data_IF_277299062412
#
_entry.id   IF_277299062412
#
_cell.length_a   1.000
_cell.length_b   1.000
_cell.length_c   1.000
_cell.angle_alpha   90.00
_cell.angle_beta   90.00
_cell.angle_gamma   90.00
#
_symmetry.space_group_name_H-M   'P 1'
#
loop_
_entity.id
_entity.type
_entity.pdbx_description
1 polymer ?
#
# COMPACT_ATOMS: atom_id res chain seq x y z
N UNK A 1 -20.92 21.60 32.64
CA UNK A 1 -22.23 20.24 32.49
C UNK A 1 -21.15 18.94 31.97
N UNK A 2 -21.45 18.46 33.18
CA UNK A 2 -20.90 16.81 32.87
C UNK A 2 -21.76 16.29 31.89
N UNK A 3 -20.81 15.65 31.24
CA UNK A 3 -21.60 14.70 29.92
C UNK A 3 -22.58 13.37 30.17
N UNK A 4 -23.34 13.42 30.67
CA UNK A 4 -23.64 11.81 30.83
C UNK A 4 -23.78 10.50 30.17
N UNK A 5 -22.62 9.85 30.89
CA UNK A 5 -22.29 8.63 30.02
C UNK A 5 -22.80 7.21 30.03
N UNK A 6 -24.39 7.64 30.34
CA UNK A 6 -25.39 6.46 29.97
C UNK A 6 -25.50 6.40 28.77
N UNK A 7 -25.45 7.88 27.51
CA UNK A 7 -25.95 7.49 26.53
C UNK A 7 -24.60 6.82 25.33
N UNK A 8 -23.64 6.32 25.70
CA UNK A 8 -22.44 5.62 25.04
C UNK A 8 -22.53 4.15 25.13
N UNK A 9 -24.21 3.37 25.62
CA UNK A 9 -24.50 2.48 25.88
C UNK A 9 -25.16 1.77 24.72
N UNK A 10 -25.65 2.45 23.31
CA UNK A 10 -26.40 1.87 22.63
C UNK A 10 -25.42 2.59 21.33
N UNK A 11 -24.58 2.81 21.02
CA UNK A 11 -23.63 2.27 19.87
C UNK A 11 -24.05 0.71 19.23
N UNK A 12 -24.95 0.00 18.43
CA UNK A 12 -24.56 -0.78 18.03
C UNK A 12 -23.24 -1.29 17.55
N UNK A 13 -23.11 -2.18 18.24
CA UNK A 13 -21.85 -3.18 17.25
C UNK A 13 -21.93 -3.70 15.65
N UNK A 14 -21.24 -3.14 14.72
CA UNK A 14 -21.31 -4.24 13.28
C UNK A 14 -21.89 -5.34 13.45
N UNK A 15 -22.16 -6.04 14.34
CA UNK A 15 -22.80 -6.87 14.24
C UNK A 15 -24.23 -7.32 15.24
N UNK A 16 -24.30 -6.45 15.63
CA UNK A 16 -25.73 -6.35 15.83
C UNK A 16 -26.82 -5.59 15.11
N UNK A 17 -25.84 -5.06 14.14
CA UNK A 17 -26.39 -3.92 13.12
C UNK A 17 -26.92 -5.08 11.41
N UNK A 18 -25.78 -5.86 11.13
CA UNK A 18 -26.19 -7.56 10.41
C UNK A 18 -27.05 -8.16 10.45
N UNK A 19 -27.54 -8.73 11.90
CA UNK A 19 -28.85 -8.69 12.16
C UNK A 19 -30.15 -8.33 11.70
N UNK A 20 -30.14 -6.97 10.96
CA UNK A 20 -31.54 -6.39 10.56
C UNK A 20 -31.76 -6.62 9.23
N UNK A 21 -30.29 -7.56 8.47
CA UNK A 21 -30.99 -7.81 6.67
C UNK A 21 -31.00 -7.02 5.90
N UNK A 22 -30.65 -5.37 5.83
CA UNK A 22 -30.58 -4.55 4.87
C UNK A 22 -28.86 -4.27 4.34
N UNK A 23 -28.39 -4.70 4.94
CA UNK A 23 -26.70 -4.21 4.25
C UNK A 23 -26.54 -5.42 2.77
N UNK A 24 -26.31 -5.06 2.23
CA UNK A 24 -25.58 -6.31 1.01
C UNK A 24 -24.80 -6.47 1.67
N UNK A 25 -24.04 -8.27 1.53
CA UNK A 25 -23.31 -8.51 1.78
C UNK A 25 -22.11 -8.41 1.17
N UNK A 26 -20.75 -8.34 2.02
CA UNK A 26 -19.41 -7.46 1.56
C UNK A 26 -18.96 -8.86 0.30
N UNK A 27 -18.61 -8.42 -0.88
CA UNK A 27 -17.58 -8.87 -1.60
C UNK A 27 -16.29 -9.86 -1.27
N UNK A 28 -16.42 -11.10 -1.15
CA UNK A 28 -15.24 -11.35 -0.84
C UNK A 28 -14.29 -11.86 -2.18
N UNK A 29 -13.00 -11.62 -1.88
CA UNK A 29 -11.95 -12.08 -2.89
C UNK A 29 -10.69 -12.87 -2.41
N UNK A 30 -11.06 -13.97 -2.50
CA UNK A 30 -10.05 -15.29 -2.45
C UNK A 30 -9.33 -16.20 -3.50
N UNK A 31 -8.45 -16.88 -2.98
CA UNK A 31 -7.20 -17.49 -3.64
C UNK A 31 -8.02 -18.39 -4.88
N UNK A 32 -9.24 -18.85 -4.54
CA UNK A 32 -9.86 -19.88 -5.24
C UNK A 32 -10.37 -18.82 -6.69
N UNK A 33 -10.56 -17.90 -6.79
CA UNK A 33 -11.03 -16.94 -7.76
C UNK A 33 -10.20 -16.85 -9.26
N UNK A 34 -10.40 -16.46 -10.07
CA UNK A 34 -9.73 -16.10 -10.97
C UNK A 34 -9.15 -14.89 -11.17
N UNK A 35 -8.02 -14.80 -12.08
CA UNK A 35 -7.53 -13.08 -11.85
C UNK A 35 -8.76 -12.09 -12.79
N UNK A 36 -9.52 -12.74 -13.54
CA UNK A 36 -10.73 -11.66 -14.25
C UNK A 36 -12.22 -11.76 -13.18
N UNK A 37 -12.23 -12.63 -12.54
CA UNK A 37 -13.16 -12.36 -11.73
C UNK A 37 -13.09 -11.63 -10.58
N UNK A 38 -11.56 -11.62 -9.91
CA UNK A 38 -10.94 -10.15 -9.10
C UNK A 38 -11.36 -9.20 -9.91
N UNK A 39 -10.58 -9.08 -11.06
CA UNK A 39 -10.34 -8.16 -12.09
C UNK A 39 -11.81 -7.21 -12.18
N UNK A 40 -12.95 -7.97 -11.97
CA UNK A 40 -14.41 -7.74 -11.99
C UNK A 40 -14.95 -6.71 -10.74
N UNK A 41 -14.76 -7.70 -9.62
CA UNK A 41 -14.84 -6.83 -8.52
C UNK A 41 -14.34 -5.78 -8.35
N UNK A 42 -13.16 -5.56 -8.32
CA UNK A 42 -12.49 -4.51 -8.52
C UNK A 42 -12.91 -3.35 -9.61
N UNK A 43 -13.32 -3.51 -10.32
CA UNK A 43 -13.83 -2.43 -11.32
C UNK A 43 -15.25 -2.54 -10.62
N UNK A 44 -16.21 -2.46 -10.10
CA UNK A 44 -17.59 -3.06 -9.08
C UNK A 44 -17.40 -2.09 -8.16
N UNK A 45 -15.76 -1.81 -7.60
CA UNK A 45 -15.50 -1.22 -6.49
C UNK A 45 -14.86 0.09 -6.47
N UNK A 46 -15.06 0.61 -7.94
CA UNK A 46 -14.31 1.83 -8.54
C UNK A 46 -13.12 1.70 -8.89
N UNK A 47 -12.30 0.81 -8.94
CA UNK A 47 -10.45 0.79 -9.35
C UNK A 47 -10.87 0.45 -11.07
N UNK A 48 -9.89 1.56 -11.68
CA UNK A 48 -9.93 1.27 -12.92
C UNK A 48 -9.54 0.59 -13.88
N UNK A 49 -10.33 0.17 -15.11
CA UNK A 49 -8.95 -1.00 -15.79
C UNK A 49 -8.50 -0.32 -16.92
N UNK A 50 -7.26 -0.08 -17.15
CA UNK A 50 -6.43 0.75 -18.02
C UNK A 50 -5.49 -0.34 -18.83
N UNK A 51 -5.61 -1.62 -19.16
CA UNK A 51 -5.30 -2.27 -19.76
C UNK A 51 -5.38 -2.06 -21.36
N UNK A 52 -5.87 -1.40 -22.08
CA UNK A 52 -6.24 -1.00 -23.04
C UNK A 52 -5.67 0.23 -23.12
N UNK A 53 -5.13 1.22 -22.23
CA UNK A 53 -4.62 2.17 -22.15
C UNK A 53 -3.08 2.38 -22.41
N UNK A 54 -2.52 1.07 -21.76
CA UNK A 54 -1.32 0.72 -21.75
C UNK A 54 -0.17 0.69 -23.16
N UNK A 55 0.92 1.24 -23.45
CA UNK A 55 1.65 0.96 -24.74
C UNK A 55 2.53 -0.25 -24.36
N UNK A 56 2.34 -1.47 -24.45
CA UNK A 56 2.91 -2.21 -24.13
C UNK A 56 4.70 -2.47 -25.03
N UNK A 57 4.58 -1.94 -26.19
CA UNK A 57 5.92 -1.76 -26.19
C UNK A 57 6.53 -1.06 -26.00
N UNK A 58 6.44 -0.03 -25.15
CA UNK A 58 7.07 1.43 -24.75
C UNK A 58 7.22 0.84 -22.96
N UNK A 59 6.79 -0.47 -22.69
CA UNK A 59 7.18 -1.18 -21.22
C UNK A 59 8.43 -1.65 -21.40
N UNK A 60 8.94 -1.53 -20.46
CA UNK A 60 10.47 -2.41 -20.20
C UNK A 60 10.33 -3.71 -19.98
N UNK A 61 10.96 -4.59 -20.39
CA UNK A 61 11.06 -6.01 -20.51
C UNK A 61 11.95 -6.14 -19.24
N UNK A 62 12.80 -5.46 -18.70
CA UNK A 62 13.86 -5.54 -17.53
C UNK A 62 12.85 -5.10 -16.11
N UNK A 63 12.55 -5.22 -14.85
CA UNK A 63 12.25 -5.23 -13.93
C UNK A 63 13.37 -3.42 -14.10
N UNK A 64 12.87 -2.08 -13.55
CA UNK A 64 13.67 -1.02 -12.80
C UNK A 64 14.22 -1.85 -11.11
N UNK A 65 13.29 -1.57 -10.68
CA UNK A 65 13.67 -2.21 -9.38
C UNK A 65 13.00 -3.58 -8.62
N UNK A 66 13.73 -4.44 -8.16
CA UNK A 66 12.67 -5.28 -7.24
C UNK A 66 12.69 -5.07 -5.61
N UNK A 67 11.48 -5.09 -5.23
CA UNK A 67 11.48 -5.05 -3.77
C UNK A 67 10.71 -6.23 -3.17
N UNK A 68 10.59 -5.74 -1.44
CA UNK A 68 10.43 -6.78 -1.12
C UNK A 68 8.45 -7.79 -1.36
N UNK A 69 8.27 -7.37 -2.15
CA UNK A 69 6.39 -7.06 -2.33
C UNK A 69 6.30 -7.07 -4.33
N UNK A 70 7.30 -7.25 -4.74
CA UNK A 70 7.35 -7.32 -6.65
C UNK A 70 7.99 -6.63 -7.46
N UNK A 71 7.76 -6.62 -8.38
CA UNK A 71 9.30 -6.00 -9.41
C UNK A 71 7.95 -4.86 -9.91
N UNK A 72 9.03 -3.64 -10.37
CA UNK A 72 8.54 -2.59 -10.66
C UNK A 72 9.10 -2.28 -11.94
N UNK A 73 8.34 -2.14 -13.35
CA UNK A 73 8.90 -1.70 -14.49
C UNK A 73 8.52 -0.19 -14.86
N UNK A 74 9.02 0.52 -15.64
CA UNK A 74 9.14 1.18 -16.34
C UNK A 74 8.21 1.34 -17.59
N UNK A 75 7.32 1.85 -18.00
CA UNK A 75 6.34 1.99 -19.21
C UNK A 75 5.68 3.37 -19.37
N UNK A 76 4.54 3.27 -20.69
CA UNK A 76 3.81 4.30 -21.06
C UNK A 76 2.93 4.02 -20.88
N UNK A 77 1.73 4.99 -20.62
CA UNK A 77 -0.16 5.46 -21.39
C UNK A 77 0.43 5.25 -22.89
N UNK A 78 -0.72 5.08 -23.84
CA UNK A 78 -0.81 5.33 -25.32
C UNK A 78 -0.57 6.73 -25.63
N UNK A 79 -0.99 8.02 -24.66
CA UNK A 79 -1.14 8.82 -24.61
C UNK A 79 0.29 9.53 -23.96
N UNK A 80 1.36 9.15 -24.30
CA UNK A 80 3.07 9.20 -23.91
C UNK A 80 2.87 9.61 -22.43
N UNK A 81 2.41 9.36 -21.33
CA UNK A 81 2.49 9.53 -20.03
C UNK A 81 3.48 8.16 -19.66
N UNK A 82 4.61 8.24 -18.86
CA UNK A 82 5.50 7.67 -18.33
C UNK A 82 4.85 6.94 -16.97
N UNK A 83 4.59 5.73 -16.92
CA UNK A 83 3.93 5.17 -15.58
C UNK A 83 5.07 4.07 -14.93
N UNK A 84 4.71 3.81 -13.72
CA UNK A 84 5.30 2.46 -12.88
C UNK A 84 4.13 1.63 -13.03
N UNK A 85 5.04 0.44 -12.96
CA UNK A 85 4.02 -0.71 -13.43
C UNK A 85 4.76 -1.90 -11.87
N UNK A 86 3.72 -2.17 -11.08
CA UNK A 86 4.01 -3.23 -9.90
C UNK A 86 3.41 -4.07 -10.37
N UNK A 87 4.55 -5.39 -10.82
CA UNK A 87 3.71 -6.93 -10.64
C UNK A 87 4.15 -7.32 -9.16
N UNK A 88 2.88 -7.79 -8.12
CA UNK A 88 3.28 -8.31 -6.87
C UNK A 88 3.78 -9.90 -7.67
N UNK A 89 5.11 -10.15 -7.32
CA UNK A 89 5.87 -11.70 -7.08
C UNK A 89 5.84 -11.96 -5.52
N UNK A 90 5.53 -13.22 -5.45
CA UNK A 90 5.62 -13.81 -3.89
C UNK A 90 6.49 -14.74 -4.44
N UNK A 91 7.82 -15.08 -3.08
CA UNK A 91 8.61 -15.99 -3.45
C UNK A 91 8.46 -17.45 -3.06
N UNK A 92 7.80 -17.42 -5.00
CA UNK A 92 7.57 -18.85 -5.22
C UNK A 92 8.18 -20.10 -5.94
N UNK A 93 9.15 -20.88 -5.70
CA UNK A 93 10.37 -21.70 -6.10
C UNK A 93 10.64 -21.35 -7.52
N UNK A 94 11.58 -21.55 -7.63
CA UNK A 94 12.52 -22.06 -8.51
C UNK A 94 11.88 -22.90 -9.65
N UNK A 95 11.37 -22.23 -10.88
CA UNK A 95 10.97 -23.13 -11.99
C UNK A 95 9.96 -22.92 -12.94
N UNK A 96 8.97 -22.01 -12.54
CA UNK A 96 8.12 -21.46 -13.43
C UNK A 96 6.67 -20.48 -12.72
N UNK A 97 7.20 -19.44 -13.84
CA UNK A 97 6.15 -17.95 -13.53
C UNK A 97 4.92 -18.55 -13.73
N UNK A 98 4.09 -18.68 -12.87
CA UNK A 98 2.73 -18.48 -13.06
C UNK A 98 1.97 -18.16 -11.36
N UNK A 99 1.34 -17.01 -11.88
CA UNK A 99 0.18 -15.86 -11.12
C UNK A 99 -0.14 -17.22 -10.34
N UNK A 100 -1.12 -17.42 -9.45
CA UNK A 100 -1.58 -17.94 -8.61
C UNK A 100 -2.71 -17.13 -7.96
N UNK A 101 -3.64 -17.41 -6.86
CA UNK A 101 -4.65 -17.57 -6.00
C UNK A 101 -4.14 -16.09 -4.94
N UNK A 102 -2.94 -16.02 -4.95
CA UNK A 102 -2.05 -15.04 -4.00
C UNK A 102 -1.79 -14.36 -4.39
N UNK A 103 -1.13 -14.45 -5.86
CA UNK A 103 -0.63 -13.05 -6.85
C UNK A 103 -1.77 -11.89 -6.76
N UNK A 104 -2.94 -12.36 -7.20
CA UNK A 104 -4.01 -11.35 -7.49
C UNK A 104 -4.76 -10.88 -6.73
N UNK A 105 -4.94 -11.81 -5.47
CA UNK A 105 -5.07 -11.64 -4.12
C UNK A 105 -4.88 -10.18 -3.71
N UNK A 106 -3.41 -10.41 -3.41
CA UNK A 106 -2.60 -9.32 -2.59
C UNK A 106 -2.67 -8.27 -3.73
N UNK A 107 -2.55 -8.26 -4.72
CA UNK A 107 -2.50 -7.62 -5.68
C UNK A 107 -3.76 -6.23 -5.48
N UNK A 108 -4.75 -7.15 -5.58
CA UNK A 108 -6.34 -6.38 -5.24
C UNK A 108 -6.68 -5.98 -4.19
N UNK A 109 -5.46 -6.36 -2.76
CA UNK A 109 -5.54 -5.70 -1.76
C UNK A 109 -5.07 -4.39 -1.82
N UNK A 110 -3.86 -4.38 -2.25
CA UNK A 110 -2.78 -3.03 -2.34
C UNK A 110 -3.58 -2.18 -2.84
N UNK A 111 -4.25 -2.64 -4.19
CA UNK A 111 -4.75 -1.63 -4.97
C UNK A 111 -6.38 -1.22 -4.64
N UNK A 112 -7.15 -1.96 -3.89
CA UNK A 112 -8.31 -1.75 -2.93
C UNK A 112 -8.10 -0.45 -2.06
N UNK A 113 -7.26 -0.63 -1.61
CA UNK A 113 -6.55 -0.02 -0.23
C UNK A 113 -6.11 1.67 -0.31
N UNK A 114 -5.21 1.40 -1.76
CA UNK A 114 -4.85 2.54 -2.45
C UNK A 114 -5.85 3.33 -3.12
N UNK A 115 -6.92 2.97 -4.00
CA UNK A 115 -8.07 3.63 -4.69
C UNK A 115 -8.85 4.14 -4.06
N UNK A 116 -8.93 4.06 -2.06
CA UNK A 116 -9.42 4.60 -1.74
C UNK A 116 -8.84 6.18 -0.95
N UNK A 117 -7.97 6.37 -1.33
CA UNK A 117 -6.72 7.56 -0.95
C UNK A 117 -6.78 8.40 -2.16
N UNK A 118 -7.12 9.87 -1.64
CA UNK A 118 -7.15 11.18 -2.54
C UNK A 118 -6.32 12.42 -1.80
N UNK A 119 -5.26 12.13 -1.73
CA UNK A 119 -4.62 13.20 -0.32
C UNK A 119 -2.89 13.67 -1.72
N UNK A 120 -2.40 14.83 -1.47
CA UNK A 120 -1.40 15.04 -2.31
C UNK A 120 -0.12 14.77 -2.09
N UNK A 121 -0.26 14.16 -0.73
CA UNK A 121 0.87 13.41 0.06
C UNK A 121 0.94 11.72 -0.14
N UNK A 122 -0.20 11.22 -0.56
CA UNK A 122 -0.10 9.97 -1.44
C UNK A 122 -0.31 9.77 -2.84
N UNK A 123 0.37 9.19 -3.44
CA UNK A 123 1.08 8.68 -5.05
C UNK A 123 -0.49 8.27 -5.39
N UNK A 124 -1.14 8.94 -6.62
CA UNK A 124 -2.28 8.68 -7.00
C UNK A 124 -2.22 6.92 -7.96
N UNK A 125 -3.03 6.42 -7.46
CA UNK A 125 -3.18 5.11 -8.11
C UNK A 125 -3.96 5.62 -9.65
N UNK A 126 -3.34 5.06 -10.63
CA UNK A 126 -3.86 5.12 -12.26
C UNK A 126 -5.02 3.96 -12.21
N UNK A 127 -4.85 2.87 -11.88
CA UNK A 127 -6.05 1.71 -12.00
C UNK A 127 -4.81 0.29 -11.87
N UNK A 128 -5.16 -0.44 -12.58
CA UNK A 128 -4.91 -1.64 -12.76
C UNK A 128 -4.68 -2.27 -14.52
N UNK A 129 -4.13 -3.09 -14.64
CA UNK A 129 -4.31 -3.25 -16.08
C UNK A 129 -3.83 -5.45 -15.91
N UNK A 130 -4.69 -6.43 -16.50
CA UNK A 130 -4.49 -7.29 -17.19
C UNK A 130 -3.51 -7.82 -17.87
N UNK A 131 -2.77 -8.39 -17.45
CA UNK A 131 -1.11 -9.19 -18.59
C UNK A 131 -0.79 -10.47 -18.11
N UNK A 132 -0.92 -11.11 -19.46
CA UNK A 132 -0.98 -13.01 -19.17
C UNK A 132 -1.66 -13.63 -17.51
N UNK A 133 -2.91 -13.66 -16.92
CA UNK A 133 -3.31 -13.97 -15.86
C UNK A 133 -2.93 -12.64 -14.67
N UNK A 134 -2.25 -12.06 -14.72
CA UNK A 134 -1.21 -10.99 -13.46
C UNK A 134 -2.40 -9.89 -13.88
N UNK A 135 -2.37 -9.24 -12.60
CA UNK A 135 -3.18 -7.52 -11.97
C UNK A 135 -1.99 -6.80 -11.87
N UNK A 136 -1.52 -6.03 -12.75
CA UNK A 136 -0.72 -4.88 -12.27
C UNK A 136 -0.67 -3.78 -11.85
N UNK A 137 -0.19 -3.29 -11.38
CA UNK A 137 -0.75 -1.90 -10.62
C UNK A 137 -0.22 -0.80 -11.17
N UNK A 138 -0.77 0.36 -11.63
CA UNK A 138 -0.53 1.59 -12.47
C UNK A 138 -0.03 2.96 -11.95
N UNK A 139 0.73 3.43 -11.35
CA UNK A 139 1.07 4.48 -11.24
C UNK A 139 2.00 5.46 -11.97
N UNK A 140 1.52 7.07 -11.68
CA UNK A 140 2.98 7.56 -12.87
C UNK A 140 4.27 7.57 -11.72
N UNK A 141 5.04 8.09 -13.24
CA UNK A 141 6.61 7.55 -12.68
C UNK A 141 7.13 8.36 -11.73
N UNK A 142 7.06 8.53 -11.13
CA UNK A 142 8.28 9.08 -9.55
C UNK A 142 9.77 8.94 -10.81
N UNK A 143 10.35 10.60 -10.91
CA UNK A 143 11.68 10.25 -11.71
C UNK A 143 12.17 10.42 -10.93
N UNK A 144 12.29 11.04 -9.76
CA UNK A 144 13.05 11.72 -8.52
C UNK A 144 13.05 10.23 -7.21
N UNK A 145 12.15 8.96 -7.82
CA UNK A 145 12.15 7.88 -7.08
C UNK A 145 12.31 8.41 -5.30
N UNK A 146 12.89 7.29 -4.48
CA UNK A 146 12.73 6.95 -3.31
C UNK A 146 13.19 8.05 -2.21
N UNK A 147 12.56 8.56 -0.94
CA UNK A 147 13.57 9.23 0.08
C UNK A 147 14.88 9.27 0.34
N UNK A 148 14.73 7.83 0.51
CA UNK A 148 16.51 7.84 0.43
C UNK A 148 17.26 8.12 -0.70
N UNK A 149 17.23 8.54 -1.52
CA UNK A 149 18.44 8.37 -2.62
C UNK A 149 18.26 10.34 -2.09
N UNK A 150 17.16 11.38 -2.04
CA UNK A 150 16.95 12.42 -2.01
C UNK A 150 17.70 12.88 -0.72
N UNK A 151 18.05 12.31 0.45
CA UNK A 151 17.98 12.90 1.90
C UNK A 151 20.00 13.27 1.53
N UNK A 152 20.76 12.76 1.33
CA UNK A 152 22.01 13.00 1.28
C UNK A 152 22.59 14.29 1.12
N UNK A 153 21.96 15.15 0.02
CA UNK A 153 22.38 16.13 -0.37
C UNK A 153 21.17 17.19 -0.45
N UNK A 154 20.63 17.31 0.53
CA UNK A 154 19.66 18.41 1.19
C UNK A 154 19.76 19.05 2.73
N UNK A 155 19.68 20.41 2.77
CA UNK A 155 19.79 21.00 3.71
C UNK A 155 18.45 20.47 5.22
N UNK A 156 18.82 20.87 5.85
CA UNK A 156 18.27 20.42 6.66
C UNK A 156 16.41 21.45 7.04
N UNK A 157 16.04 22.05 6.33
CA UNK A 157 14.95 22.92 6.14
C UNK A 157 13.94 22.33 5.62
N UNK A 158 14.70 21.33 4.30
CA UNK A 158 14.14 20.67 3.46
C UNK A 158 13.33 19.42 3.74
N UNK A 159 14.73 18.79 4.71
CA UNK A 159 14.12 16.90 5.40
C UNK A 159 13.01 17.53 6.38
N UNK A 160 12.56 19.06 7.25
CA UNK A 160 11.91 19.06 7.92
C UNK A 160 10.87 19.58 7.54
N UNK A 161 10.44 20.11 6.49
CA UNK A 161 9.31 20.14 4.73
C UNK A 161 8.73 18.57 4.67
N UNK A 162 9.83 17.63 4.65
CA UNK A 162 9.00 16.32 4.32
C UNK A 162 8.51 15.66 5.24
N UNK A 163 8.76 15.78 6.40
CA UNK A 163 8.55 15.07 7.63
C UNK A 163 7.27 15.53 7.49
N UNK A 164 7.13 17.24 7.76
CA UNK A 164 5.50 17.41 7.69
C UNK A 164 4.48 17.13 6.65
N UNK A 165 4.95 16.86 5.53
CA UNK A 165 4.37 16.56 4.48
C UNK A 165 4.00 14.58 4.64
N UNK A 166 4.92 14.01 5.29
CA UNK A 166 4.66 12.52 5.41
C UNK A 166 3.44 12.74 6.60
N UNK A 167 3.80 13.09 7.83
CA UNK A 167 2.47 13.13 8.22
C UNK A 167 1.80 13.79 8.46
N UNK A 168 1.09 14.95 7.46
CA UNK A 168 -0.41 15.06 6.51
C UNK A 168 -0.98 13.77 5.94
N UNK A 169 0.15 12.90 5.34
CA UNK A 169 -0.05 11.75 4.71
C UNK A 169 -0.86 10.77 5.31
N UNK A 170 -0.09 10.40 6.58
CA UNK A 170 -0.56 9.77 7.72
C UNK A 170 -1.89 9.90 8.76
N UNK A 171 -1.40 11.20 8.75
CA UNK A 171 -2.95 11.48 9.33
C UNK A 171 -4.40 11.70 8.76
N UNK A 172 -4.62 11.79 7.20
CA UNK A 172 -5.27 11.70 6.15
C UNK A 172 -5.65 10.15 6.15
N UNK A 173 -4.82 9.29 6.26
CA UNK A 173 -4.96 7.85 6.35
C UNK A 173 -5.61 7.66 7.61
N UNK A 174 -5.29 7.69 8.59
CA UNK A 174 -5.57 6.93 9.94
C UNK A 174 -7.00 7.75 9.93
N UNK A 175 -7.66 9.10 9.36
CA UNK A 175 -8.36 9.87 9.79
C UNK A 175 -9.48 9.38 8.64
N UNK A 176 -9.52 8.19 7.68
CA UNK A 176 -10.39 7.05 6.26
C UNK A 176 -10.24 6.02 7.36
N UNK A 177 -9.39 5.44 8.78
CA UNK A 177 -9.58 4.40 9.51
C UNK A 177 -8.69 3.32 8.27
N UNK A 178 -7.44 3.83 7.70
CA UNK A 178 -6.86 3.26 6.83
C UNK A 178 -5.22 3.47 7.83
N UNK A 179 -4.65 2.13 8.20
CA UNK A 179 -3.77 1.53 8.55
C UNK A 179 -2.16 1.51 7.28
N UNK A 180 -1.39 2.07 7.12
CA UNK A 180 -0.39 2.07 6.39
C UNK A 180 -0.29 0.83 6.50
N UNK A 181 0.54 0.01 7.57
CA UNK A 181 1.24 -0.84 7.93
C UNK A 181 2.91 -1.42 7.55
N UNK A 182 2.98 -0.55 6.90
CA UNK A 182 4.65 -0.53 6.07
C UNK A 182 5.57 1.07 6.19
N UNK A 183 5.39 1.88 6.90
CA UNK A 183 5.75 3.22 6.51
C UNK A 183 7.31 3.13 6.90
N UNK A 184 8.21 3.42 5.74
CA UNK A 184 9.69 3.58 5.61
C UNK A 184 9.73 4.42 4.60
N UNK A 185 11.02 4.87 4.59
CA UNK A 185 11.82 6.42 3.22
C UNK A 185 11.94 5.85 2.62
N UNK A 186 11.89 4.36 2.14
CA UNK A 186 11.70 3.50 0.75
C UNK A 186 9.77 3.62 0.19
N UNK A 187 9.34 3.54 1.08
CA UNK A 187 7.99 3.87 0.53
C UNK A 187 7.23 5.38 0.38
N UNK A 188 8.75 6.27 0.85
CA UNK A 188 7.90 7.55 0.45
C UNK A 188 8.83 8.16 -0.92
N UNK A 189 8.35 8.39 -1.79
CA UNK A 189 9.07 8.82 -3.18
C UNK A 189 8.62 10.52 -3.20
N UNK A 190 9.92 11.02 -4.03
CA UNK A 190 9.86 12.47 -4.05
C UNK A 190 9.17 12.56 -5.64
N UNK A 191 8.33 13.93 -5.73
CA UNK A 191 7.55 14.33 -7.35
C UNK A 191 8.42 15.28 -7.94
N UNK A 192 8.21 15.52 -9.08
CA UNK A 192 8.91 16.08 -9.98
C UNK A 192 8.81 17.73 -9.23
N UNK A 193 7.58 18.19 -8.69
CA UNK A 193 7.61 19.25 -7.73
C UNK A 193 8.28 19.28 -6.21
N UNK A 194 8.81 18.23 -6.14
CA UNK A 194 9.63 18.26 -5.01
C UNK A 194 9.05 17.97 -3.38
N UNK A 195 7.85 17.33 -3.83
CA UNK A 195 6.95 16.94 -2.49
C UNK A 195 7.33 15.52 -2.48
N UNK A 196 6.71 15.04 -1.04
CA UNK A 196 7.07 13.49 -1.05
C UNK A 196 5.51 13.16 -0.79
N UNK A 197 5.53 11.61 -1.06
CA UNK A 197 3.87 11.18 -1.93
C UNK A 197 4.63 9.51 -1.33
N UNK A 198 3.40 9.54 -0.49
CA UNK A 198 3.38 7.82 -0.27
C UNK A 198 2.96 6.92 -0.88
N UNK A 199 4.25 5.75 -0.84
CA UNK A 199 3.42 4.35 -1.65
C UNK A 199 3.14 2.94 -1.16
N UNK A 200 3.02 1.83 -1.71
CA UNK A 200 2.88 0.69 -1.19
C UNK A 200 1.90 0.45 -0.08
N UNK A 201 0.59 -0.24 -0.51
CA UNK A 201 -0.14 -0.30 0.40
C UNK A 201 -0.52 -1.58 0.42
N UNK A 202 0.41 -2.50 0.31
CA UNK A 202 0.29 -4.14 0.35
C UNK A 202 -0.01 -4.61 1.57
N UNK A 203 0.46 -4.03 2.99
CA UNK A 203 0.61 -4.26 3.85
C UNK A 203 -0.89 -3.84 5.16
N UNK A 204 -1.62 -2.68 4.19
CA UNK A 204 -2.28 -1.48 4.51
C UNK A 204 -3.75 -2.46 4.90
N UNK A 205 -4.54 -1.92 6.23
CA UNK A 205 -5.30 -2.46 7.11
C UNK A 205 -6.72 -1.17 6.87
N UNK A 206 -7.59 -1.92 6.57
CA UNK A 206 -8.83 -0.72 6.24
C UNK A 206 -9.92 -0.91 7.61
N UNK A 207 -10.21 -0.11 8.65
CA UNK A 207 -11.48 -0.43 9.37
C UNK A 207 -12.85 -0.10 8.44
N UNK A 208 -12.88 1.36 8.10
CA UNK A 208 -14.10 1.79 7.79
C UNK A 208 -14.47 1.16 5.73
N UNK A 209 -13.71 0.39 5.58
CA UNK A 209 -14.07 -0.08 4.28
C UNK A 209 -14.05 -1.65 4.02
N UNK A 210 -15.74 -1.85 4.61
CA UNK A 210 -16.04 -3.60 4.58
C UNK A 210 -16.51 -3.89 3.18
N UNK A 211 -16.84 -2.83 2.27
CA UNK A 211 -17.72 -3.48 1.11
C UNK A 211 -16.88 -4.45 0.17
N UNK A 212 -15.62 -4.55 0.31
CA UNK A 212 -14.38 -5.70 -0.39
C UNK A 212 -13.86 -6.38 1.27
N UNK A 213 -14.17 -7.69 0.92
CA UNK A 213 -13.39 -8.16 1.88
C UNK A 213 -12.23 -9.50 1.34
N UNK A 214 -10.94 -9.56 1.82
CA UNK A 214 -10.28 -10.33 1.49
C UNK A 214 -10.09 -11.41 2.48
N UNK A 215 -9.84 -13.21 1.48
CA UNK A 215 -10.42 -14.35 2.65
C UNK A 215 -8.47 -14.33 3.68
N UNK A 216 -8.69 -15.04 4.79
CA UNK A 216 -7.33 -14.83 5.45
C UNK A 216 -6.35 -15.56 4.89
N UNK A 217 -5.11 -15.29 4.45
CA UNK A 217 -3.95 -15.90 4.05
C UNK A 217 -3.20 -15.53 5.24
N UNK A 218 -2.73 -16.96 5.34
CA UNK A 218 -1.50 -16.82 6.40
C UNK A 218 -0.29 -15.52 5.99
N UNK A 219 -0.46 -14.73 6.03
CA UNK A 219 0.64 -13.26 6.18
C UNK A 219 1.72 -13.89 7.17
N UNK A 220 2.80 -14.37 6.25
CA UNK A 220 3.76 -13.66 6.87
C UNK A 220 4.07 -12.17 6.55
N UNK A 221 3.42 -11.69 7.77
CA UNK A 221 4.29 -10.26 7.73
C UNK A 221 5.36 -9.92 6.93
N UNK A 222 5.49 -9.25 5.93
CA UNK A 222 6.95 -8.44 5.48
C UNK A 222 6.88 -7.54 6.35
N UNK A 223 8.20 -7.72 7.53
CA UNK A 223 8.20 -6.77 8.45
C UNK A 223 9.69 -6.18 7.85
N UNK A 224 9.17 -5.04 8.15
CA UNK A 224 10.23 -3.91 7.59
C UNK A 224 11.04 -4.05 8.81
N UNK A 225 11.67 -4.83 10.09
CA UNK A 225 12.16 -4.86 10.82
C UNK A 225 12.43 -3.55 11.91
N UNK A 226 13.49 -2.68 10.84
CA UNK A 226 13.67 -1.61 11.51
C UNK A 226 12.64 -0.29 11.92
N UNK A 227 11.67 -0.37 11.26
CA UNK A 227 10.62 0.90 11.47
C UNK A 227 9.47 -0.07 11.75
N UNK A 228 9.34 -1.58 12.63
CA UNK A 228 8.77 -2.07 13.11
C UNK A 228 8.01 -1.65 14.45
N UNK A 229 6.80 -1.31 14.66
CA UNK A 229 6.82 -1.17 16.47
C UNK A 229 6.93 -2.47 17.22
N UNK A 230 7.19 -2.21 18.85
CA UNK A 230 7.88 -2.90 19.25
C UNK A 230 6.76 -4.27 19.80
N UNK A 231 5.45 -3.54 19.33
CA UNK A 231 4.10 -4.51 19.58
C UNK A 231 4.32 -5.73 18.84
N UNK A 232 4.57 -5.16 17.16
CA UNK A 232 4.33 -6.00 16.35
C UNK A 232 5.56 -7.06 16.35
N UNK A 233 6.80 -6.45 16.80
CA UNK A 233 7.80 -7.87 17.08
C UNK A 233 7.54 -8.91 17.91
N UNK A 234 7.21 -8.49 18.87
CA UNK A 234 6.51 -9.41 19.93
C UNK A 234 5.71 -10.32 19.88
N UNK A 235 5.19 -10.23 18.97
CA UNK A 235 3.77 -11.43 18.22
C UNK A 235 2.67 -10.90 18.40
N UNK A 236 2.51 -9.92 20.09
CA UNK A 236 1.33 -9.52 20.63
C UNK A 236 -0.22 -8.47 19.90
N UNK A 237 0.45 -8.45 18.11
CA UNK A 237 -0.44 -8.15 17.52
C UNK A 237 -0.51 -8.72 16.39
N UNK A 238 -1.66 -9.25 15.69
CA UNK A 238 -1.47 -10.07 14.70
C UNK A 238 -1.83 -9.32 13.43
N UNK A 239 -2.07 -7.54 13.52
CA UNK A 239 -2.50 -6.33 12.77
C UNK A 239 -2.16 -5.46 13.20
N UNK A 240 -1.66 -4.56 12.56
CA UNK A 240 -1.19 -2.90 12.01
C UNK A 240 -2.24 -2.32 12.61
N UNK A 241 -1.49 -1.29 13.88
CA UNK A 241 -2.38 -0.16 14.50
C UNK A 241 -1.84 0.94 13.89
N UNK A 242 -2.91 2.09 14.38
CA UNK A 242 -2.58 3.51 13.87
C UNK A 242 -1.45 4.01 14.50
N UNK A 243 -0.92 3.27 15.76
CA UNK A 243 -0.04 3.52 16.77
C UNK A 243 1.30 2.65 16.62
N UNK A 244 1.09 2.02 15.82
CA UNK A 244 2.43 1.23 14.93
C UNK A 244 2.66 1.77 14.09
N UNK A 245 1.86 2.68 13.26
CA UNK A 245 2.38 3.47 12.09
C UNK A 245 2.91 4.94 12.55
N UNK A 246 2.37 5.50 13.86
CA UNK A 246 3.01 6.64 14.18
C UNK A 246 4.59 6.03 14.46
N UNK A 247 4.92 4.81 15.24
CA UNK A 247 6.37 4.13 15.91
C UNK A 247 6.85 4.51 14.33
N UNK A 248 6.49 4.15 13.53
CA UNK A 248 7.29 3.95 12.09
C UNK A 248 7.78 5.33 11.46
N UNK A 249 6.74 6.18 11.81
CA UNK A 249 6.79 7.61 11.26
C UNK A 249 7.97 7.85 11.81
N UNK A 250 8.38 7.98 13.27
CA UNK A 250 9.08 8.49 14.19
C UNK A 250 10.40 8.14 13.32
N UNK A 251 10.84 6.79 13.37
CA UNK A 251 11.69 5.68 12.26
C UNK A 251 11.95 6.81 10.91
N UNK A 252 11.16 6.98 10.39
CA UNK A 252 10.97 7.89 9.34
C UNK A 252 11.57 9.38 9.36
N UNK A 253 11.26 9.41 10.38
CA UNK A 253 11.93 10.98 10.75
C UNK A 253 13.05 10.65 11.50
N UNK A 254 13.76 9.93 11.94
CA UNK A 254 15.19 9.57 12.25
C UNK A 254 15.95 9.44 10.65
N UNK A 255 15.42 8.45 9.94
CA UNK A 255 16.40 8.51 9.01
C UNK A 255 16.54 9.61 8.30
N UNK A 256 15.11 10.46 7.93
CA UNK A 256 15.67 11.67 7.77
C UNK A 256 16.09 13.45 8.04
N UNK A 257 16.77 12.84 9.40
CA UNK A 257 17.25 13.71 10.16
C UNK A 257 18.78 13.39 10.70
N UNK A 258 19.04 12.40 10.80
CA UNK A 258 20.49 11.49 11.11
C UNK A 258 21.18 10.73 9.79
N UNK A 259 20.61 10.37 8.98
CA UNK A 259 21.43 10.35 7.77
C UNK A 259 21.74 8.62 8.12
N UNK A 260 20.88 7.72 8.77
CA UNK A 260 21.68 6.76 9.47
C UNK A 260 21.45 5.17 8.49
N UNK A 261 22.60 5.27 7.44
CA UNK A 261 22.34 4.00 6.52
C UNK A 261 22.81 2.65 8.21
N UNK A 262 21.78 2.59 8.59
CA UNK A 262 22.13 1.16 9.55
C UNK A 262 21.23 0.24 8.40
N UNK A 263 22.62 -0.62 8.38
CA UNK A 263 22.21 -1.69 7.12
C UNK A 263 21.54 -3.12 7.64
N UNK A 264 20.21 -3.60 6.90
CA UNK A 264 19.84 -5.02 7.35
C UNK A 264 20.52 -5.67 7.69
N UNK A 265 21.06 -6.41 9.09
CA UNK A 265 21.35 -7.43 9.39
C UNK A 265 20.31 -8.11 9.30
N UNK A 266 20.42 -9.04 7.34
CA UNK A 266 20.01 -10.37 7.39
C UNK A 266 19.79 -11.41 8.53
N UNK A 267 19.63 -11.22 9.43
CA UNK A 267 19.70 -12.74 10.81
C UNK A 267 19.56 -13.97 9.29
N UNK A 268 20.82 -14.11 8.67
CA UNK A 268 21.44 -15.50 8.75
C UNK A 268 22.31 -15.79 9.52
N UNK A 269 21.39 -16.61 9.98
CA UNK A 269 21.90 -18.59 11.04
C UNK A 269 20.50 -19.11 11.12
#
# INVERSE_FOLDING_TARGET
MVMDITQLRNVKTPTQLAMTGGWPQPDLVSSEMSSDQVAKLLIEHGCKDITTELDYERCSHIPFARGGFGLIHQGALKNGQLVAIKCIEMAGYWGTWRPDGKHWKHAAHELYAWSKCDHPGILKALGFALFEGFILLVSPWMQNGALTGHLVRREPGARLQFCLEIASAVEYLHGKGIVHGDLKADNVLVSNAGRTQLVDFGSATLANYLTLCFSRTSRVLALSLRFAAPEILDGNSEQHTMESDVYALGMVYNTCMWHVPLKEHSAVN
#
